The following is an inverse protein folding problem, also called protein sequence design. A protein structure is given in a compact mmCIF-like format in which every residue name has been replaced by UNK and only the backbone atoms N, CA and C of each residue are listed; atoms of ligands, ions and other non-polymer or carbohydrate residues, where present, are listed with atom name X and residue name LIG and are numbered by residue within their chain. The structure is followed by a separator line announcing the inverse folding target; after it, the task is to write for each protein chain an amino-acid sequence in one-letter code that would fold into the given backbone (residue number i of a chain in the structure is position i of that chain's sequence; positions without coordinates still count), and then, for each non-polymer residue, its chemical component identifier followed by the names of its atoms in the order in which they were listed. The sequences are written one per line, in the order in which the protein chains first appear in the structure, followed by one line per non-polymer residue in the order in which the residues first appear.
data_IF_320744781638
#
_entry.id   IF_320744781638
#
_cell.length_a   1.000
_cell.length_b   1.000
_cell.length_c   1.000
_cell.angle_alpha   90.00
_cell.angle_beta   90.00
_cell.angle_gamma   90.00
#
_symmetry.space_group_name_H-M   'P 1'
#
loop_
_entity.id
_entity.type
_entity.pdbx_description
1 polymer ?
#
# COMPACT_ATOMS: atom_id res chain seq x y z
N UNK A 1 -45.39 -13.07 -43.33
CA UNK A 1 -44.27 -12.50 -42.44
C UNK A 1 -44.54 -11.05 -41.68
N UNK A 2 -44.32 -10.84 -40.47
CA UNK A 2 -44.69 -9.52 -39.93
C UNK A 2 -43.09 -8.52 -40.23
N UNK A 3 -43.76 -7.51 -40.50
CA UNK A 3 -42.98 -6.31 -40.98
C UNK A 3 -42.47 -6.00 -39.42
N UNK A 4 -41.23 -4.98 -39.90
CA UNK A 4 -40.34 -4.20 -38.30
C UNK A 4 -41.38 -3.52 -38.13
N UNK A 5 -41.75 -2.88 -39.07
CA UNK A 5 -43.29 -1.46 -38.63
C UNK A 5 -44.26 -1.83 -37.50
N UNK A 6 -45.13 -3.03 -37.87
CA UNK A 6 -45.78 -3.63 -37.30
C UNK A 6 -45.62 -4.29 -36.10
N UNK A 7 -44.52 -4.68 -36.35
CA UNK A 7 -43.73 -5.09 -34.33
C UNK A 7 -43.78 -3.98 -33.82
N UNK A 8 -43.37 -2.52 -34.45
CA UNK A 8 -42.89 -1.10 -33.40
C UNK A 8 -44.44 -0.61 -33.33
N UNK A 9 -45.32 -0.84 -33.90
CA UNK A 9 -46.28 -0.36 -33.34
C UNK A 9 -47.29 -1.47 -32.46
N UNK A 10 -46.84 -2.69 -31.81
CA UNK A 10 -47.58 -3.44 -31.30
C UNK A 10 -47.15 -3.36 -30.02
N UNK A 11 -45.70 -2.92 -29.40
CA UNK A 11 -45.21 -2.67 -28.73
C UNK A 11 -45.17 -1.07 -27.78
N UNK A 12 -45.95 -0.17 -28.75
CA UNK A 12 -46.35 1.34 -28.08
C UNK A 12 -48.08 0.99 -27.67
N UNK A 13 -48.79 -0.21 -28.05
CA UNK A 13 -50.02 -0.18 -27.23
C UNK A 13 -49.72 -1.21 -26.07
N UNK A 14 -49.71 -0.78 -25.08
CA UNK A 14 -50.01 -1.42 -24.13
C UNK A 14 -49.90 -0.09 -22.49
N UNK A 15 -51.45 -0.02 -22.55
CA UNK A 15 -51.96 0.73 -21.05
C UNK A 15 -51.62 -0.05 -20.05
N UNK A 16 -50.60 -0.04 -19.24
CA UNK A 16 -49.90 -0.33 -17.84
C UNK A 16 -51.11 -0.20 -16.77
N UNK A 17 -52.23 -0.54 -17.04
CA UNK A 17 -53.03 -0.04 -15.35
C UNK A 17 -52.39 -0.94 -14.04
N UNK A 18 -51.79 0.02 -13.29
CA UNK A 18 -51.49 -0.14 -12.42
C UNK A 18 -52.71 -0.48 -11.23
N UNK A 19 -52.68 -1.51 -10.08
CA UNK A 19 -53.41 -1.35 -9.08
C UNK A 19 -52.99 -0.54 -7.71
N UNK A 20 -54.60 0.26 -7.11
CA UNK A 20 -54.01 1.26 -6.36
C UNK A 20 -52.98 0.64 -5.24
N UNK A 21 -52.00 1.19 -5.01
CA UNK A 21 -51.17 0.96 -3.52
C UNK A 21 -51.20 1.97 -2.76
N UNK A 22 -51.50 2.09 -1.68
CA UNK A 22 -51.62 2.55 -0.32
C UNK A 22 -50.66 4.02 0.18
N UNK A 23 -51.06 5.12 0.04
CA UNK A 23 -50.76 6.73 0.09
C UNK A 23 -49.80 6.23 1.42
N UNK A 24 -48.24 6.64 1.20
CA UNK A 24 -47.84 6.23 2.43
C UNK A 24 -46.85 8.06 2.26
N UNK A 25 -47.52 8.69 2.91
CA UNK A 25 -46.80 10.40 2.73
C UNK A 25 -45.62 10.74 3.45
N UNK A 26 -44.38 10.86 2.45
CA UNK A 26 -43.34 11.23 2.82
C UNK A 26 -42.66 12.96 2.39
N UNK A 27 -43.64 14.00 3.25
CA UNK A 27 -43.04 14.95 2.88
C UNK A 27 -41.92 15.66 3.32
N UNK A 28 -41.25 15.45 1.77
CA UNK A 28 -40.04 16.25 1.55
C UNK A 28 -39.97 17.45 1.17
N UNK A 29 -39.55 17.99 2.75
CA UNK A 29 -39.27 19.53 2.55
C UNK A 29 -37.93 20.30 1.51
N UNK A 30 -38.46 21.52 0.55
CA UNK A 30 -37.72 21.74 0.00
C UNK A 30 -37.14 23.64 0.95
N UNK A 31 -36.05 22.92 1.47
CA UNK A 31 -35.35 23.88 2.15
C UNK A 31 -34.37 24.95 0.90
N UNK A 32 -34.98 25.74 0.55
CA UNK A 32 -33.67 26.85 -0.35
C UNK A 32 -32.37 26.93 0.07
N UNK A 33 -31.26 27.03 -0.35
CA UNK A 33 -30.15 27.60 0.12
C UNK A 33 -30.08 29.12 -0.03
N UNK A 34 -29.97 30.06 1.14
CA UNK A 34 -29.79 31.31 0.45
C UNK A 34 -28.07 31.65 0.51
N UNK A 35 -28.10 32.08 -0.89
CA UNK A 35 -26.43 32.02 -1.41
C UNK A 35 -26.07 33.55 -0.85
N UNK A 36 -25.44 33.45 0.47
CA UNK A 36 -24.54 34.09 1.28
C UNK A 36 -23.29 34.71 0.34
N UNK A 37 -22.89 35.86 -0.22
CA UNK A 37 -21.78 36.12 -1.05
C UNK A 37 -20.87 36.82 -0.11
N UNK A 38 -20.13 36.53 0.44
CA UNK A 38 -19.13 37.40 0.88
C UNK A 38 -17.65 37.59 -0.20
N UNK A 39 -17.60 39.06 -0.44
CA UNK A 39 -16.97 39.48 -1.21
C UNK A 39 -14.99 39.55 -0.54
N UNK A 40 -14.52 38.37 -0.52
CA UNK A 40 -13.06 38.53 -0.63
C UNK A 40 -12.46 39.28 -1.17
N UNK A 41 -11.32 39.99 -0.84
CA UNK A 41 -11.00 41.40 -1.53
C UNK A 41 -9.71 40.40 -1.54
N UNK A 42 -8.86 40.47 -2.75
CA UNK A 42 -7.29 39.88 -2.75
C UNK A 42 -5.94 41.32 -2.50
N UNK A 43 -5.49 41.54 -1.80
CA UNK A 43 -4.64 42.31 -1.19
C UNK A 43 -3.40 42.52 -0.60
N UNK A 44 -2.15 42.70 -1.04
CA UNK A 44 -0.72 42.54 -0.47
C UNK A 44 -0.64 41.32 -1.38
N UNK A 45 0.68 42.24 -2.10
CA UNK A 45 1.68 41.65 -2.89
C UNK A 45 3.00 40.46 -1.93
N UNK A 46 3.44 39.78 -1.90
CA UNK A 46 5.07 39.55 -1.42
C UNK A 46 6.53 40.36 -1.95
N UNK A 47 7.07 40.62 -1.43
CA UNK A 47 8.20 41.24 -1.48
C UNK A 47 9.46 40.54 -2.05
N UNK A 48 10.64 40.58 -3.04
CA UNK A 48 11.46 39.98 -3.29
C UNK A 48 12.34 39.84 -2.36
N UNK A 49 12.94 38.55 -2.26
CA UNK A 49 14.44 38.36 -1.91
C UNK A 49 15.33 38.12 -2.94
N UNK A 50 16.46 38.60 -2.22
CA UNK A 50 17.90 39.06 -3.17
C UNK A 50 18.31 37.77 -3.39
N UNK A 51 19.16 38.04 -4.70
CA UNK A 51 20.05 36.68 -5.82
C UNK A 51 21.28 36.57 -4.45
N UNK A 52 21.69 35.24 -4.32
CA UNK A 52 23.23 35.09 -4.25
C UNK A 52 24.35 34.79 -5.36
N UNK A 53 25.65 35.94 -4.87
CA UNK A 53 26.53 35.87 -6.33
C UNK A 53 27.38 34.39 -6.45
N UNK A 54 28.10 34.26 -7.47
CA UNK A 54 28.43 32.63 -8.06
C UNK A 54 29.64 32.68 -6.97
N UNK A 55 30.00 31.63 -7.15
CA UNK A 55 31.91 30.91 -6.39
C UNK A 55 32.49 30.98 -7.82
N UNK A 56 33.79 31.97 -7.41
CA UNK A 56 35.19 32.01 -8.25
C UNK A 56 35.27 31.12 -9.09
N UNK A 57 36.25 31.14 -10.12
CA UNK A 57 36.72 29.96 -10.64
C UNK A 57 38.56 29.87 -10.31
N UNK A 58 38.36 28.78 -9.99
CA UNK A 58 40.64 28.23 -9.42
C UNK A 58 40.60 27.35 -10.10
N UNK A 59 41.29 27.06 -11.61
CA UNK A 59 41.68 25.81 -11.41
C UNK A 59 43.31 25.35 -11.11
N UNK A 60 44.01 24.47 -10.71
CA UNK A 60 45.08 23.79 -11.08
C UNK A 60 45.48 22.00 -10.47
N UNK A 61 46.36 21.55 -10.48
CA UNK A 61 46.05 20.02 -11.47
C UNK A 61 46.55 19.26 -10.07
N UNK A 62 46.47 17.45 -10.56
CA UNK A 62 46.72 16.47 -9.51
C UNK A 62 48.27 16.19 -9.23
N UNK A 63 48.78 15.25 -8.29
CA UNK A 63 49.59 14.10 -8.45
C UNK A 63 49.21 13.05 -8.06
N UNK A 64 49.03 11.69 -8.64
CA UNK A 64 49.70 10.60 -8.28
C UNK A 64 51.20 10.35 -9.34
N UNK A 65 52.03 9.49 -8.95
CA UNK A 65 51.92 7.97 -8.37
C UNK A 65 53.43 7.79 -7.42
N UNK A 66 53.35 7.07 -6.78
CA UNK A 66 54.16 6.06 -6.44
C UNK A 66 53.99 4.73 -5.95
N UNK A 67 54.69 3.58 -6.38
CA UNK A 67 55.81 2.58 -6.07
C UNK A 67 55.33 1.57 -4.92
N UNK A 68 54.44 0.31 -5.25
CA UNK A 68 55.50 -0.98 -5.11
C UNK A 68 56.29 -0.67 -3.66
N UNK A 69 56.57 -1.62 -2.65
CA UNK A 69 56.40 -3.35 -2.88
C UNK A 69 56.51 -3.91 -1.35
N UNK A 70 56.21 -5.23 -1.70
CA UNK A 70 57.09 -6.51 -0.78
C UNK A 70 57.03 -6.30 1.02
N UNK A 71 56.08 -7.22 1.35
CA UNK A 71 56.61 -8.02 2.73
C UNK A 71 56.24 -9.97 2.19
N UNK A 72 57.27 -10.71 2.75
CA UNK A 72 56.71 -11.89 2.26
C UNK A 72 57.17 -12.90 3.32
N UNK A 73 56.64 -13.68 3.25
CA UNK A 73 56.38 -15.15 4.66
C UNK A 73 57.33 -15.88 4.74
N UNK A 74 57.48 -15.82 5.75
CA UNK A 74 58.46 -17.13 6.57
C UNK A 74 58.77 -16.95 7.97
N UNK A 75 58.61 -17.82 8.93
CA UNK A 75 58.30 -19.36 8.99
C UNK A 75 59.43 -19.53 10.21
N UNK A 76 58.35 -20.60 10.95
CA UNK A 76 58.94 -21.43 12.26
C UNK A 76 59.88 -21.12 13.34
N UNK A 77 60.35 -21.21 14.33
CA UNK A 77 59.62 -22.67 15.42
C UNK A 77 59.45 -22.65 16.84
N UNK A 78 59.16 -23.45 17.76
CA UNK A 78 59.53 -23.96 18.93
C UNK A 78 59.69 -23.11 20.16
N UNK A 79 59.67 -23.80 21.67
CA UNK A 79 58.30 -24.44 21.72
C UNK A 79 57.79 -24.37 23.15
N UNK A 80 57.18 -24.97 23.74
CA UNK A 80 56.14 -25.97 24.91
C UNK A 80 56.41 -25.30 26.17
N UNK A 81 55.78 -25.71 27.28
CA UNK A 81 54.95 -26.23 27.81
C UNK A 81 53.82 -25.68 29.11
N UNK A 82 52.46 -25.84 28.88
CA UNK A 82 51.59 -25.91 29.68
C UNK A 82 51.38 -25.69 31.24
N UNK A 83 50.50 -25.77 32.26
CA UNK A 83 48.80 -25.88 31.90
C UNK A 83 47.87 -25.12 32.58
N UNK A 84 46.77 -25.46 32.81
CA UNK A 84 45.19 -25.21 32.82
C UNK A 84 44.03 -25.78 32.32
N UNK A 85 43.17 -26.67 31.15
CA UNK A 85 42.36 -27.36 32.15
C UNK A 85 41.40 -26.55 32.74
N UNK A 86 40.34 -26.44 32.55
CA UNK A 86 39.33 -27.34 31.73
C UNK A 86 37.83 -26.51 31.48
N UNK A 87 36.92 -26.98 30.73
CA UNK A 87 36.30 -28.13 30.22
C UNK A 87 36.02 -28.03 29.12
N UNK A 88 34.88 -29.14 28.09
CA UNK A 88 34.20 -28.74 27.30
C UNK A 88 32.52 -29.27 27.79
N UNK A 89 31.78 -28.79 27.23
CA UNK A 89 30.14 -28.67 27.11
C UNK A 89 29.87 -28.55 26.12
N UNK A 90 29.13 -29.11 25.35
CA UNK A 90 28.06 -28.91 24.32
C UNK A 90 26.99 -28.48 24.93
N UNK A 91 26.40 -27.31 24.46
CA UNK A 91 24.78 -26.74 24.57
C UNK A 91 24.01 -26.72 23.47
N UNK A 92 23.25 -27.83 23.48
CA UNK A 92 22.10 -27.97 22.17
C UNK A 92 21.37 -26.67 21.78
N UNK A 93 21.42 -26.44 20.45
CA UNK A 93 20.35 -25.62 19.99
C UNK A 93 19.21 -26.52 20.29
N UNK A 94 18.29 -26.36 20.50
CA UNK A 94 16.49 -26.31 20.75
C UNK A 94 15.49 -25.44 21.51
N UNK A 95 15.65 -23.88 21.09
CA UNK A 95 15.02 -23.01 21.39
C UNK A 95 14.82 -21.88 20.28
N UNK A 96 14.50 -22.43 19.31
CA UNK A 96 13.47 -21.70 18.50
C UNK A 96 12.64 -20.49 19.29
N UNK A 97 13.24 -19.46 19.83
CA UNK A 97 13.07 -18.63 20.11
C UNK A 97 11.05 -17.89 19.45
N UNK A 98 10.14 -18.01 19.75
CA UNK A 98 9.22 -17.33 19.59
C UNK A 98 9.76 -15.55 18.79
N UNK A 99 10.23 -15.14 17.82
CA UNK A 99 10.52 -14.03 17.81
C UNK A 99 9.58 -12.82 18.44
N UNK A 100 9.47 -12.56 19.39
CA UNK A 100 8.65 -11.22 19.64
C UNK A 100 9.07 -10.06 18.97
N UNK A 101 8.28 -9.95 17.75
CA UNK A 101 7.94 -8.55 17.24
C UNK A 101 7.47 -8.07 17.73
N UNK A 102 7.93 -7.14 18.61
CA UNK A 102 7.07 -6.14 19.52
C UNK A 102 6.23 -5.47 18.92
N UNK A 103 5.15 -6.16 19.15
CA UNK A 103 3.76 -5.27 18.49
C UNK A 103 3.31 -4.13 18.35
N UNK A 104 3.64 -3.43 19.57
CA UNK A 104 3.68 -1.89 20.12
C UNK A 104 4.84 -1.08 20.27
N UNK A 105 5.02 -0.09 19.96
CA UNK A 105 6.03 0.97 20.22
C UNK A 105 5.37 0.85 21.62
N UNK A 106 4.89 1.16 22.04
CA UNK A 106 4.34 2.04 23.41
C UNK A 106 3.90 1.03 24.36
N UNK A 107 4.63 0.75 25.61
CA UNK A 107 4.34 -0.03 26.90
C UNK A 107 3.26 0.27 27.70
N UNK A 108 2.78 -0.96 27.86
CA UNK A 108 1.82 -0.49 28.86
C UNK A 108 1.61 0.22 29.91
N UNK A 109 0.31 1.37 30.41
CA UNK A 109 0.60 1.81 31.01
C UNK A 109 1.21 3.46 31.03
N UNK A 110 1.73 3.56 29.77
CA UNK A 110 2.01 5.28 29.34
C UNK A 110 0.78 5.86 29.13
N UNK A 111 0.55 6.87 29.65
CA UNK A 111 -0.44 8.01 29.44
C UNK A 111 -0.36 8.51 27.94
N UNK A 112 -1.28 8.30 27.13
CA UNK A 112 -1.57 8.82 26.05
C UNK A 112 -2.05 10.04 25.63
N UNK A 113 -0.67 11.12 25.97
CA UNK A 113 -0.56 12.58 26.19
C UNK A 113 -1.46 13.34 24.87
N UNK A 114 -2.51 13.93 25.14
CA UNK A 114 -3.24 14.82 24.22
C UNK A 114 -4.45 14.30 23.61
N UNK A 115 -4.75 12.96 23.85
CA UNK A 115 -6.41 12.56 23.66
C UNK A 115 -7.55 13.25 24.40
N UNK A 116 -6.90 13.67 25.56
CA UNK A 116 -7.98 14.31 26.51
C UNK A 116 -8.45 15.34 26.00
N UNK A 117 -9.50 15.90 25.60
CA UNK A 117 -10.07 16.98 25.34
C UNK A 117 -10.95 17.72 27.06
N UNK A 118 -11.21 16.52 27.18
CA UNK A 118 -12.60 16.93 28.57
C UNK A 118 -11.55 17.49 30.12
N UNK A 119 -12.19 18.43 30.31
CA UNK A 119 -11.20 19.63 31.75
C UNK A 119 -10.98 18.60 32.91
N UNK A 120 -11.91 17.70 32.86
CA UNK A 120 -11.97 16.82 34.56
C UNK A 120 -11.77 15.16 34.14
N UNK A 121 -11.15 15.01 33.36
CA UNK A 121 -10.55 13.60 33.13
C UNK A 121 -8.98 13.49 32.87
N UNK A 122 -8.12 12.60 32.83
CA UNK A 122 -6.99 12.37 32.47
C UNK A 122 -6.89 12.15 31.57
N UNK A 123 -5.52 11.62 30.59
CA UNK A 123 -5.29 11.30 29.01
C UNK A 123 -5.12 9.62 29.73
N UNK A 124 -5.88 8.78 28.27
CA UNK A 124 -5.87 7.41 28.51
C UNK A 124 -4.69 7.30 29.20
N UNK A 125 -4.72 5.80 29.80
CA UNK A 125 -3.46 5.31 29.32
C UNK A 125 -3.46 3.91 28.51
N UNK A 126 -2.41 3.59 27.60
CA UNK A 126 -2.13 1.93 26.99
C UNK A 126 -2.53 1.13 27.81
N UNK A 127 -3.02 0.00 27.06
CA UNK A 127 -3.68 -1.39 27.86
C UNK A 127 -2.42 -2.21 27.22
N UNK A 128 -2.54 -3.37 27.82
CA UNK A 128 -1.80 -4.13 27.43
C UNK A 128 -1.77 -4.42 26.17
N UNK A 129 -0.97 -5.06 25.18
CA UNK A 129 -1.05 -5.20 23.53
C UNK A 129 -1.97 -6.53 23.63
N UNK A 130 -2.26 -7.36 24.23
CA UNK A 130 -3.20 -8.74 23.82
C UNK A 130 -4.75 -8.07 24.36
N UNK A 131 -4.42 -7.07 25.13
CA UNK A 131 -6.25 -6.61 25.70
C UNK A 131 -6.97 -5.67 24.55
N UNK A 132 -5.72 -5.13 23.05
CA UNK A 132 -6.14 -4.66 22.12
C UNK A 132 -7.13 -5.79 20.76
N UNK A 133 -8.30 -5.35 20.37
CA UNK A 133 -8.54 -6.36 19.55
C UNK A 133 -7.57 -6.44 18.38
N UNK A 134 -7.79 -8.24 17.69
CA UNK A 134 -6.16 -8.06 16.67
C UNK A 134 -6.19 -7.30 15.44
N UNK A 135 -7.33 -6.70 15.00
CA UNK A 135 -7.62 -5.68 13.70
C UNK A 135 -6.51 -4.88 14.10
N UNK A 136 -6.44 -4.23 15.33
CA UNK A 136 -5.37 -2.98 15.10
C UNK A 136 -3.95 -3.16 14.51
N UNK A 137 -3.44 -4.53 14.78
CA UNK A 137 -2.19 -4.76 14.40
C UNK A 137 -2.30 -5.05 12.46
N UNK A 138 -3.32 -5.19 12.20
CA UNK A 138 -3.28 -5.42 10.57
C UNK A 138 -4.09 -4.07 10.05
N UNK A 139 -4.17 -2.91 10.44
CA UNK A 139 -3.96 -1.71 10.00
C UNK A 139 -3.60 -1.51 8.92
N UNK A 140 -1.88 -1.36 9.35
CA UNK A 140 -0.54 -0.82 8.45
C UNK A 140 0.00 -1.92 8.00
N UNK A 141 -0.69 -3.02 7.67
CA UNK A 141 -0.36 -3.68 6.09
C UNK A 141 -1.28 -3.20 4.93
N UNK A 142 -2.15 -2.50 4.93
CA UNK A 142 -2.56 -1.75 3.71
C UNK A 142 -1.73 -0.52 3.22
N UNK A 143 -1.40 0.13 4.40
CA UNK A 143 -0.42 0.97 3.83
C UNK A 143 1.03 0.65 3.48
N UNK A 144 1.58 -0.22 3.83
CA UNK A 144 2.92 -1.10 3.19
C UNK A 144 2.62 -1.64 2.44
N UNK A 145 1.58 -2.55 1.85
CA UNK A 145 1.07 -3.42 0.42
C UNK A 145 0.87 -1.90 -0.60
N UNK A 146 0.83 -0.59 -0.59
CA UNK A 146 0.73 0.01 -1.47
C UNK A 146 2.35 0.61 -1.28
N UNK A 147 3.46 1.19 -0.34
CA UNK A 147 4.43 0.79 -0.40
C UNK A 147 5.46 0.07 -0.79
N UNK A 148 5.18 -0.89 -0.73
CA UNK A 148 5.93 -1.97 -1.54
C UNK A 148 5.88 -2.25 -2.76
N UNK A 149 4.74 -1.60 -3.48
CA UNK A 149 4.35 -1.78 -5.06
C UNK A 149 4.91 -0.49 -5.10
N UNK A 150 4.98 0.52 -4.22
CA UNK A 150 6.43 1.30 -4.74
C UNK A 150 7.68 1.75 -4.50
N UNK A 151 8.37 0.75 -4.11
CA UNK A 151 9.16 0.17 -3.71
C UNK A 151 9.78 -0.83 -4.42
N UNK A 152 9.36 -1.54 -5.29
CA UNK A 152 9.11 -2.32 -6.88
C UNK A 152 8.98 -1.48 -7.93
N UNK A 153 8.03 -0.01 -7.80
CA UNK A 153 8.18 0.70 -8.88
C UNK A 153 9.61 1.50 -8.72
N UNK A 154 10.16 1.64 -7.65
CA UNK A 154 11.74 1.82 -7.28
C UNK A 154 13.00 1.11 -8.12
N UNK A 155 12.61 0.26 -8.89
CA UNK A 155 13.72 -0.40 -10.18
C UNK A 155 14.44 0.24 -10.55
N UNK A 156 14.05 1.88 -10.95
CA UNK A 156 14.32 2.88 -11.76
C UNK A 156 15.46 3.53 -11.51
N UNK A 157 15.32 4.17 -10.14
CA UNK A 157 16.61 4.95 -9.20
C UNK A 157 17.89 4.06 -8.87
N UNK A 158 17.41 2.48 -8.20
CA UNK A 158 18.54 1.51 -8.31
C UNK A 158 19.18 1.77 -9.53
N UNK A 159 20.84 1.43 -8.86
CA UNK A 159 21.76 1.57 -9.69
C UNK A 159 21.95 0.31 -11.00
N UNK A 160 22.38 0.53 -12.42
CA UNK A 160 22.33 -0.27 -13.47
C UNK A 160 22.78 -1.91 -12.95
N UNK A 161 23.87 -1.70 -12.04
CA UNK A 161 23.95 -3.29 -11.72
C UNK A 161 22.91 -3.76 -10.59
N UNK A 162 22.00 -3.28 -9.72
CA UNK A 162 20.67 -3.68 -8.94
C UNK A 162 19.77 -4.60 -10.17
N UNK A 163 19.98 -3.19 -11.05
CA UNK A 163 18.50 -3.42 -12.26
C UNK A 163 18.98 -4.52 -12.71
N UNK A 164 19.99 -4.77 -13.27
CA UNK A 164 20.27 -6.36 -13.82
C UNK A 164 20.09 -7.69 -12.67
N UNK A 165 20.80 -7.32 -11.84
CA UNK A 165 20.67 -8.38 -10.77
C UNK A 165 19.00 -8.44 -10.75
N UNK A 166 18.51 -8.03 -10.27
CA UNK A 166 16.48 -7.65 -10.38
C UNK A 166 16.22 -8.43 -11.38
N UNK A 167 16.21 -8.11 -13.13
CA UNK A 167 16.23 -8.55 -14.01
C UNK A 167 16.37 -10.10 -14.26
N UNK A 168 18.00 -10.16 -13.91
CA UNK A 168 18.50 -11.98 -13.79
C UNK A 168 17.76 -12.90 -12.55
N UNK A 169 17.27 -12.19 -11.80
CA UNK A 169 16.40 -12.38 -10.69
C UNK A 169 15.16 -13.56 -11.17
N UNK A 170 14.39 -12.25 -11.40
CA UNK A 170 12.83 -12.24 -12.17
C UNK A 170 12.96 -13.55 -13.30
N UNK A 171 14.08 -13.34 -14.40
CA UNK A 171 13.68 -14.15 -15.35
C UNK A 171 14.05 -15.67 -14.74
N UNK A 172 14.97 -15.95 -13.35
CA UNK A 172 14.98 -17.47 -12.69
C UNK A 172 13.81 -17.45 -12.68
N UNK A 173 13.35 -16.61 -11.48
CA UNK A 173 11.75 -17.14 -11.32
C UNK A 173 10.75 -17.62 -12.41
N UNK A 174 10.92 -17.10 -13.15
CA UNK A 174 10.11 -16.97 -14.32
C UNK A 174 10.38 -18.60 -14.54
N UNK A 175 11.35 -19.12 -15.21
CA UNK A 175 11.87 -20.41 -15.62
C UNK A 175 11.66 -21.35 -14.11
N UNK A 176 11.88 -21.46 -13.53
CA UNK A 176 11.65 -22.49 -12.24
C UNK A 176 9.83 -22.33 -12.28
N UNK A 177 8.83 -21.39 -12.36
CA UNK A 177 8.02 -21.29 -12.13
C UNK A 177 7.01 -20.61 -13.22
N UNK A 178 6.99 -21.76 -14.08
CA UNK A 178 6.24 -21.26 -15.43
C UNK A 178 4.93 -21.18 -15.68
N UNK A 179 4.20 -21.26 -14.47
CA UNK A 179 3.41 -20.65 -14.32
C UNK A 179 2.89 -18.74 -13.77
N UNK A 180 4.26 -18.42 -13.90
CA UNK A 180 4.00 -17.06 -13.69
C UNK A 180 4.39 -16.42 -14.56
N UNK A 181 4.67 -17.05 -16.34
CA UNK A 181 4.81 -16.68 -17.26
C UNK A 181 3.46 -16.25 -18.24
N UNK A 182 2.63 -17.00 -17.81
CA UNK A 182 1.27 -16.57 -17.71
C UNK A 182 0.34 -15.39 -17.45
N UNK A 183 0.16 -14.76 -18.04
CA UNK A 183 -0.55 -13.29 -17.75
C UNK A 183 -1.49 -13.61 -16.65
N UNK A 184 -1.62 -12.67 -15.32
CA UNK A 184 -2.42 -12.61 -14.64
C UNK A 184 -3.74 -12.15 -14.69
N UNK A 185 -4.83 -12.43 -15.87
CA UNK A 185 -6.21 -11.73 -15.75
C UNK A 185 -6.52 -11.44 -14.63
N UNK A 186 -6.65 -9.85 -14.48
CA UNK A 186 -7.70 -8.95 -13.19
C UNK A 186 -8.58 -9.59 -13.12
N UNK A 187 -9.38 -9.91 -11.79
CA UNK A 187 -10.68 -10.44 -11.30
C UNK A 187 -11.69 -10.20 -11.94
N UNK A 188 -11.63 -8.41 -12.73
CA UNK A 188 -12.62 -7.70 -13.59
C UNK A 188 -12.68 -8.15 -14.68
N UNK A 189 -11.47 -9.03 -15.18
CA UNK A 189 -11.62 -9.60 -16.82
C UNK A 189 -11.70 -10.43 -17.11
N UNK A 190 -11.99 -11.35 -15.78
CA UNK A 190 -12.68 -12.96 -15.73
C UNK A 190 -13.32 -13.18 -15.67
N UNK A 191 -14.41 -14.27 -16.69
CA UNK A 191 -15.33 -14.42 -17.13
C UNK A 191 -16.00 -15.74 -15.89
N UNK A 192 -14.93 -15.93 -15.47
CA UNK A 192 -15.58 -17.53 -14.51
C UNK A 192 -16.18 -16.46 -13.01
N UNK A 193 -17.23 -17.55 -13.06
CA UNK A 193 -18.24 -17.39 -12.25
C UNK A 193 -17.69 -17.24 -10.49
N UNK A 194 -18.08 -16.38 -9.49
CA UNK A 194 -17.80 -16.12 -8.43
C UNK A 194 -18.99 -17.58 -7.65
N UNK A 195 -17.91 -17.95 -6.34
CA UNK A 195 -18.74 -18.55 -5.66
C UNK A 195 -19.43 -18.10 -4.85
N UNK A 196 -21.20 -19.08 -4.90
CA UNK A 196 -22.51 -18.94 -4.93
C UNK A 196 -22.60 -18.66 -3.37
N UNK A 197 -21.85 -19.81 -2.38
CA UNK A 197 -21.56 -20.36 -1.16
C UNK A 197 -23.03 -21.46 -1.30
N UNK A 198 -21.84 -22.50 -0.56
CA UNK A 198 -23.00 -24.32 -0.75
C UNK A 198 -24.49 -24.02 0.19
N UNK A 199 -24.83 -23.11 0.48
CA UNK A 199 -25.91 -23.30 1.53
C UNK A 199 -25.28 -23.10 3.00
N UNK A 200 -23.75 -23.03 3.22
CA UNK A 200 -23.15 -23.10 4.33
C UNK A 200 -22.76 -21.85 5.20
N UNK A 201 -22.58 -21.33 6.21
CA UNK A 201 -22.35 -19.99 6.87
C UNK A 201 -21.17 -19.73 6.37
N UNK A 202 -20.11 -20.77 6.43
CA UNK A 202 -18.69 -20.49 5.64
C UNK A 202 -18.43 -19.97 4.53
N UNK A 203 -19.21 -21.13 3.21
CA UNK A 203 -19.61 -20.39 1.96
C UNK A 203 -20.24 -19.01 1.35
N UNK A 204 -21.26 -18.74 2.44
CA UNK A 204 -21.65 -17.32 2.41
C UNK A 204 -20.51 -16.21 2.65
N UNK A 205 -20.11 -16.68 3.72
CA UNK A 205 -18.73 -15.53 3.80
C UNK A 205 -17.69 -15.32 2.82
N UNK A 206 -16.96 -16.59 1.87
CA UNK A 206 -16.11 -16.39 0.81
C UNK A 206 -16.88 -16.32 -0.17
N UNK A 207 -17.87 -16.25 -0.63
CA UNK A 207 -19.12 -15.41 -1.59
C UNK A 207 -19.44 -13.86 -1.22
N UNK A 208 -19.25 -13.59 -0.01
CA UNK A 208 -19.41 -12.25 0.30
C UNK A 208 -18.38 -11.35 0.15
N UNK A 209 -17.09 -12.05 0.36
CA UNK A 209 -15.44 -11.78 0.32
C UNK A 209 -14.92 -11.81 -1.19
N UNK A 210 -15.30 -12.77 -2.21
CA UNK A 210 -14.86 -12.81 -3.56
C UNK A 210 -16.07 -11.64 -4.08
N UNK A 211 -17.00 -11.38 -3.59
CA UNK A 211 -17.87 -10.30 -4.51
C UNK A 211 -18.04 -8.86 -3.56
N UNK A 212 -16.97 -8.95 -2.83
CA UNK A 212 -16.68 -7.18 -1.99
C UNK A 212 -14.98 -7.00 -2.97
N UNK A 213 -14.30 -8.17 -3.22
CA UNK A 213 -12.90 -8.41 -3.87
C UNK A 213 -13.01 -7.71 -5.43
N UNK A 214 -14.18 -8.17 -6.09
CA UNK A 214 -14.42 -7.61 -7.06
C UNK A 214 -15.19 -6.77 -7.30
N UNK A 215 -15.56 -5.45 -6.49
CA UNK A 215 -15.97 -4.59 -6.18
C UNK A 215 -15.22 -3.81 -5.96
N UNK A 216 -13.81 -3.96 -4.96
CA UNK A 216 -12.50 -3.56 -4.67
C UNK A 216 -12.27 -3.25 -6.44
N UNK A 217 -11.54 -4.03 -6.45
CA UNK A 217 -11.06 -4.15 -7.91
C UNK A 217 -11.61 -3.01 -9.13
N UNK A 218 -12.72 -3.09 -9.32
CA UNK A 218 -13.10 -2.41 -9.76
C UNK A 218 -13.60 -0.84 -9.62
N UNK A 219 -13.59 -0.67 -8.38
CA UNK A 219 -13.10 0.76 -7.86
C UNK A 219 -12.03 1.58 -7.87
N UNK A 220 -10.90 0.02 -8.05
CA UNK A 220 -9.65 1.01 -8.16
C UNK A 220 -9.33 1.40 -9.97
N UNK A 221 -9.73 0.30 -11.00
CA UNK A 221 -10.19 0.20 -12.27
C UNK A 221 -10.56 1.55 -12.73
N UNK A 222 -12.06 2.26 -11.89
CA UNK A 222 -12.43 3.58 -12.13
C UNK A 222 -11.54 4.80 -11.60
N UNK A 223 -11.00 4.69 -10.41
CA UNK A 223 -10.24 5.51 -9.76
C UNK A 223 -8.80 5.84 -10.53
N UNK A 224 -8.31 4.64 -11.32
CA UNK A 224 -7.58 4.92 -12.44
C UNK A 224 -7.59 5.84 -13.36
N UNK A 225 -8.50 5.39 -14.35
CA UNK A 225 -9.56 6.15 -15.46
C UNK A 225 -9.96 7.66 -14.96
N UNK A 226 -10.80 7.77 -13.91
CA UNK A 226 -11.04 8.95 -13.63
C UNK A 226 -9.53 10.05 -13.36
N UNK A 227 -8.37 9.78 -12.75
CA UNK A 227 -7.42 10.31 -12.85
C UNK A 227 -6.81 9.88 -14.59
N UNK A 228 -6.42 9.02 -14.83
CA UNK A 228 -6.52 9.65 -16.34
C UNK A 228 -7.14 10.64 -17.29
N UNK A 229 -8.54 10.48 -17.00
CA UNK A 229 -9.20 11.39 -18.01
C UNK A 229 -9.07 12.91 -17.07
N UNK A 230 -9.10 12.68 -15.80
CA UNK A 230 -8.99 14.62 -15.43
C UNK A 230 -7.37 14.90 -15.74
N UNK A 231 -6.54 14.23 -15.81
CA UNK A 231 -5.01 14.47 -16.10
C UNK A 231 -4.87 14.84 -17.85
N UNK A 232 -5.42 14.35 -18.85
CA UNK A 232 -5.82 14.21 -19.71
C UNK A 232 -6.43 15.83 -20.32
N UNK A 233 -7.72 15.71 -19.25
CA UNK A 233 -8.22 16.91 -19.56
C UNK A 233 -7.65 18.48 -19.52
N UNK A 234 -6.72 18.19 -18.41
CA UNK A 234 -6.29 19.47 -17.82
C UNK A 234 -4.78 19.68 -18.77
N UNK A 235 -4.27 18.57 -19.74
CA UNK A 235 -3.25 19.21 -20.70
C UNK A 235 -3.99 19.24 -22.10
N UNK A 236 -4.95 20.10 -22.28
CA UNK A 236 -5.85 19.95 -23.22
C UNK A 236 -6.88 21.48 -23.28
#
# INVERSE_FOLDING_TARGET
MICRNCLRAAARRQPFTLPPSIQTTRFLSMTRPLHESNPVMPSTAPPPTPSPLPPSTTAHPPPEPNSKATAQALGAALSTPLPLQAAAAKKGKDAAGKVHLVKSSVPAGMPLKGLNFLKNKTDPLAMADDEYPDWLWTVLEKQEAKGEAALAGDLFSKSKKQRRVAAKRLRKEQLENPGLLIPKVPIYEQSIDLPSGDGTTEGAIEAAAAREELRKAMRQKRRALIKENNFLRAMR
#
